data_IF_667171792380
#
_entry.id   IF_667171792380
#
_cell.length_a   1.000
_cell.length_b   1.000
_cell.length_c   1.000
_cell.angle_alpha   90.00
_cell.angle_beta   90.00
_cell.angle_gamma   90.00
#
_symmetry.space_group_name_H-M   'P 1'
#
loop_
_entity.id
_entity.type
_entity.pdbx_description
1 polymer ?
#
# COMPACT_ATOMS: atom_id res chain seq x y z
N UNK A 1 35.42 41.21 45.14
CA UNK A 1 33.89 40.25 44.73
C UNK A 1 33.03 41.29 43.58
N UNK A 2 33.36 42.05 42.98
CA UNK A 2 32.29 42.58 42.19
C UNK A 2 32.55 42.05 40.64
N UNK A 3 33.98 41.43 40.75
CA UNK A 3 33.79 40.80 38.82
C UNK A 3 33.82 39.43 38.97
N UNK A 4 33.01 38.77 39.90
CA UNK A 4 32.16 37.11 39.47
C UNK A 4 30.78 37.44 39.04
N UNK A 5 30.15 38.44 39.87
CA UNK A 5 28.61 39.17 39.53
C UNK A 5 28.29 39.89 37.49
N UNK A 6 29.44 40.22 36.77
CA UNK A 6 29.29 40.61 35.57
C UNK A 6 29.40 39.39 34.47
N UNK A 7 29.70 38.17 35.18
CA UNK A 7 30.06 37.16 34.29
C UNK A 7 29.05 36.03 34.29
N UNK A 8 27.57 36.42 34.58
CA UNK A 8 26.72 35.82 35.09
C UNK A 8 25.75 36.39 34.33
N UNK A 9 25.54 37.37 34.32
CA UNK A 9 24.62 37.98 33.39
C UNK A 9 24.77 37.90 31.84
N UNK A 10 26.04 37.66 30.99
CA UNK A 10 26.13 37.10 29.69
C UNK A 10 25.49 35.69 29.54
N UNK A 11 25.97 34.73 30.45
CA UNK A 11 25.16 33.88 29.89
C UNK A 11 23.92 33.21 29.99
N UNK A 12 22.91 33.92 30.23
CA UNK A 12 21.78 34.30 30.40
C UNK A 12 21.26 34.83 29.82
N UNK A 13 22.07 35.76 29.06
CA UNK A 13 20.62 36.45 27.67
C UNK A 13 21.08 36.07 26.74
N UNK A 14 22.45 35.14 26.92
CA UNK A 14 22.73 34.17 25.18
C UNK A 14 22.27 32.92 25.10
N UNK A 15 21.95 32.50 26.30
CA UNK A 15 20.79 31.17 26.14
C UNK A 15 19.33 31.82 25.77
N UNK A 16 19.05 32.78 26.33
CA UNK A 16 17.37 33.32 26.44
C UNK A 16 17.59 33.74 24.92
N UNK A 17 18.31 34.52 24.20
CA UNK A 17 18.33 34.75 22.86
C UNK A 17 18.68 33.33 21.62
N UNK A 18 19.07 32.25 22.01
CA UNK A 18 19.36 31.18 21.53
C UNK A 18 17.74 30.20 21.90
N UNK A 19 17.24 30.51 22.79
CA UNK A 19 15.74 29.63 22.64
C UNK A 19 14.85 30.29 21.88
N UNK A 20 14.94 31.59 21.84
CA UNK A 20 13.95 32.93 21.31
C UNK A 20 14.41 32.73 19.74
N UNK A 21 15.48 32.31 19.04
CA UNK A 21 15.46 32.00 17.87
C UNK A 21 15.25 30.19 17.74
N UNK A 22 15.36 29.15 18.55
CA UNK A 22 14.75 28.19 17.97
C UNK A 22 13.28 28.12 17.91
N UNK A 23 12.69 29.10 18.99
CA UNK A 23 11.11 29.44 18.88
C UNK A 23 10.41 29.84 17.15
N UNK A 24 11.15 31.26 17.40
CA UNK A 24 11.24 31.80 15.97
C UNK A 24 11.31 30.85 14.90
N UNK A 25 12.40 29.63 15.07
CA UNK A 25 12.24 28.80 13.93
C UNK A 25 10.96 27.74 13.65
N UNK A 26 11.23 27.53 14.81
CA UNK A 26 9.69 26.26 14.65
C UNK A 26 8.39 27.26 14.40
N UNK A 27 8.29 28.21 14.41
CA UNK A 27 7.70 28.90 14.32
C UNK A 27 7.37 29.01 13.11
N UNK A 28 8.52 29.49 12.43
CA UNK A 28 8.63 29.59 10.65
C UNK A 28 7.96 28.56 10.07
N UNK A 29 8.61 27.34 10.70
CA UNK A 29 8.17 25.97 9.79
C UNK A 29 6.46 25.82 10.33
N UNK A 30 6.18 26.07 11.05
CA UNK A 30 4.96 26.17 11.03
C UNK A 30 3.73 26.90 10.42
N UNK A 31 3.97 27.88 9.97
CA UNK A 31 3.63 28.48 9.04
C UNK A 31 3.80 28.39 7.74
N UNK A 32 5.04 27.77 7.38
CA UNK A 32 4.95 27.03 6.14
C UNK A 32 4.62 25.98 5.71
N UNK A 33 4.33 25.04 6.56
CA UNK A 33 3.41 23.69 6.67
C UNK A 33 2.16 23.95 6.45
N UNK A 34 1.93 25.20 7.28
CA UNK A 34 0.04 25.68 7.02
C UNK A 34 -0.33 26.45 5.77
N UNK A 35 0.91 26.75 4.75
CA UNK A 35 0.30 27.55 4.13
C UNK A 35 0.82 26.73 2.95
N UNK A 36 1.15 25.98 2.66
CA UNK A 36 1.43 24.88 2.12
C UNK A 36 0.47 23.72 2.06
N UNK A 37 -0.17 23.46 2.97
CA UNK A 37 -1.65 22.92 3.61
C UNK A 37 -2.51 23.19 2.52
N UNK A 38 -2.28 25.26 2.79
CA UNK A 38 -4.15 25.62 2.74
C UNK A 38 -3.71 25.82 1.18
N UNK A 39 -2.46 25.91 0.43
CA UNK A 39 -2.14 25.80 -0.79
C UNK A 39 -2.80 24.99 -1.55
N UNK A 40 -2.43 23.29 -1.12
CA UNK A 40 -2.66 22.25 -1.39
C UNK A 40 -4.52 22.09 -1.41
N UNK A 41 -5.24 22.40 -0.48
CA UNK A 41 -6.23 22.28 -0.20
C UNK A 41 -7.08 23.13 -1.29
N UNK A 42 -6.60 24.14 -1.14
CA UNK A 42 -6.74 25.50 -2.67
C UNK A 42 -7.00 24.80 -3.77
N UNK A 43 -5.67 24.17 -3.80
CA UNK A 43 -5.26 23.78 -5.36
C UNK A 43 -6.46 21.94 -5.62
N UNK A 44 -6.44 21.38 -4.77
CA UNK A 44 -6.91 19.90 -4.65
C UNK A 44 -8.37 19.86 -4.42
N UNK A 45 -9.27 20.83 -3.39
CA UNK A 45 -10.42 20.95 -3.05
C UNK A 45 -11.48 21.34 -4.98
N UNK A 46 -11.18 21.24 -5.81
CA UNK A 46 -11.95 21.53 -6.52
C UNK A 46 -12.58 20.11 -7.14
N UNK A 47 -12.08 19.09 -6.44
CA UNK A 47 -12.12 17.97 -7.06
C UNK A 47 -13.27 16.73 -5.97
N UNK A 48 -13.84 17.78 -4.76
CA UNK A 48 -15.09 17.13 -4.11
C UNK A 48 -16.09 17.58 -4.15
N UNK A 49 -17.34 17.18 -4.79
CA UNK A 49 -18.70 17.36 -4.88
C UNK A 49 -18.99 18.04 -3.36
N UNK A 50 -19.67 19.03 -3.52
CA UNK A 50 -20.34 19.89 -2.81
C UNK A 50 -21.57 19.03 -1.65
N UNK A 51 -21.36 18.44 -0.90
CA UNK A 51 -22.65 17.96 0.09
C UNK A 51 -22.25 18.96 1.28
N UNK A 52 -23.53 20.28 0.67
CA UNK A 52 -23.59 21.08 2.50
C UNK A 52 -25.26 21.26 1.35
N UNK A 53 -26.06 20.68 2.39
CA UNK A 53 -27.60 20.65 2.62
C UNK A 53 -28.11 19.96 4.22
N UNK A 54 -27.50 20.58 5.15
CA UNK A 54 -28.21 20.65 6.32
C UNK A 54 -28.37 22.50 6.46
N UNK A 55 -29.65 22.12 6.91
CA UNK A 55 -30.65 23.84 7.37
C UNK A 55 -31.37 24.49 6.61
N UNK A 56 -32.74 24.18 6.40
CA UNK A 56 -33.26 25.17 6.97
C UNK A 56 -34.87 24.13 6.65
N UNK A 57 -35.92 23.85 7.81
CA UNK A 57 -37.08 23.76 7.56
C UNK A 57 -37.63 24.42 7.02
N UNK A 58 -39.40 24.32 6.89
CA UNK A 58 -40.66 25.07 6.68
C UNK A 58 -40.83 25.74 5.45
N UNK A 59 -41.84 25.07 4.27
CA UNK A 59 -42.84 26.07 4.32
C UNK A 59 -42.94 25.56 2.99
N UNK A 60 -44.26 24.89 2.34
CA UNK A 60 -44.99 25.37 1.15
C UNK A 60 -44.78 25.16 0.10
N UNK A 61 -45.73 24.03 -0.60
CA UNK A 61 -45.96 23.70 -1.99
C UNK A 61 -46.21 24.79 -2.90
N UNK A 62 -46.10 24.88 -3.88
CA UNK A 62 -46.98 24.76 -5.82
C UNK A 62 -45.96 24.43 -6.06
N UNK A 63 -46.29 22.76 -7.31
CA UNK A 63 -47.02 22.94 -8.50
C UNK A 63 -45.53 23.40 -9.90
N UNK A 64 -45.24 22.48 -10.65
CA UNK A 64 -45.42 22.90 -12.24
C UNK A 64 -44.26 23.73 -12.84
N UNK A 65 -42.87 23.25 -13.35
CA UNK A 65 -43.49 23.38 -14.99
C UNK A 65 -42.58 22.44 -16.00
N UNK A 66 -42.94 21.85 -16.66
CA UNK A 66 -42.35 21.16 -17.69
C UNK A 66 -41.35 21.79 -18.86
N UNK A 67 -40.14 21.90 -19.19
CA UNK A 67 -39.98 22.19 -20.33
C UNK A 67 -38.70 22.93 -20.44
N UNK A 68 -37.37 22.23 -20.72
CA UNK A 68 -36.42 22.77 -21.65
C UNK A 68 -35.06 21.51 -21.95
N UNK A 69 -35.44 20.59 -22.82
CA UNK A 69 -34.65 19.67 -23.23
C UNK A 69 -33.61 20.80 -24.15
N UNK A 70 -32.40 20.89 -23.67
CA UNK A 70 -31.62 21.23 -24.53
C UNK A 70 -30.31 20.27 -25.00
N UNK A 71 -30.21 19.48 -26.06
CA UNK A 71 -29.22 18.96 -26.72
C UNK A 71 -28.04 19.19 -26.27
N UNK A 72 -27.64 18.15 -25.38
CA UNK A 72 -26.07 17.70 -25.34
C UNK A 72 -25.50 16.30 -26.21
N UNK A 73 -24.61 16.70 -26.75
CA UNK A 73 -24.42 15.36 -27.65
C UNK A 73 -24.03 13.83 -26.93
N UNK A 74 -24.09 12.76 -27.85
CA UNK A 74 -24.00 11.66 -27.55
C UNK A 74 -22.54 10.94 -27.22
N UNK A 75 -22.02 11.34 -26.41
CA UNK A 75 -20.66 10.84 -25.99
C UNK A 75 -19.95 10.89 -24.69
N UNK A 76 -21.08 10.73 -23.71
CA UNK A 76 -20.51 10.10 -22.34
C UNK A 76 -21.69 9.62 -22.00
N UNK A 77 -21.32 7.81 -22.36
CA UNK A 77 -22.55 6.93 -21.76
C UNK A 77 -22.15 6.79 -20.36
N UNK A 78 -22.76 7.45 -19.89
CA UNK A 78 -22.32 7.16 -18.12
C UNK A 78 -23.33 5.94 -17.91
N UNK A 79 -22.85 4.82 -18.29
CA UNK A 79 -23.27 3.62 -17.63
C UNK A 79 -23.83 3.53 -16.31
N UNK A 80 -25.19 3.96 -15.79
CA UNK A 80 -25.56 3.72 -14.71
C UNK A 80 -25.75 2.30 -14.55
N UNK A 81 -25.06 1.84 -13.72
CA UNK A 81 -25.03 0.37 -13.67
C UNK A 81 -26.24 0.24 -12.43
N UNK A 82 -26.81 0.04 -13.51
CA UNK A 82 -28.60 -0.10 -12.22
C UNK A 82 -27.91 -1.85 -11.86
N UNK A 83 -27.48 -1.85 -10.45
CA UNK A 83 -27.14 -3.04 -9.84
C UNK A 83 -28.18 -4.54 -9.44
N UNK A 84 -29.11 -4.61 -9.99
CA UNK A 84 -30.00 -5.97 -10.31
C UNK A 84 -29.70 -6.83 -11.08
N UNK A 85 -29.12 -6.68 -12.26
CA UNK A 85 -28.80 -7.94 -13.11
C UNK A 85 -27.37 -8.04 -13.82
N UNK A 86 -26.77 -9.45 -13.44
CA UNK A 86 -25.35 -9.71 -13.79
C UNK A 86 -25.98 -11.00 -14.72
N UNK A 87 -27.40 -11.29 -14.49
CA UNK A 87 -27.23 -12.36 -15.37
C UNK A 87 -27.54 -12.31 -16.87
N UNK A 88 -26.63 -13.05 -17.92
CA UNK A 88 -26.33 -13.00 -18.92
C UNK A 88 -25.13 -11.94 -19.88
N UNK A 89 -24.48 -11.25 -18.57
CA UNK A 89 -23.26 -10.78 -19.45
C UNK A 89 -22.04 -11.57 -19.10
N UNK A 90 -21.22 -11.29 -20.26
CA UNK A 90 -19.82 -12.13 -20.44
C UNK A 90 -18.97 -11.75 -19.44
N UNK A 91 -17.84 -13.00 -19.02
CA UNK A 91 -16.92 -12.37 -18.30
C UNK A 91 -16.13 -11.20 -18.24
N UNK A 92 -15.48 -11.21 -19.40
CA UNK A 92 -15.27 -9.53 -19.63
C UNK A 92 -15.81 -8.45 -19.63
N UNK A 93 -16.89 -8.40 -19.61
CA UNK A 93 -17.90 -7.31 -19.15
C UNK A 93 -18.10 -7.33 -17.74
N UNK A 94 -18.37 -8.20 -16.86
CA UNK A 94 -18.29 -8.47 -15.29
C UNK A 94 -16.82 -7.98 -15.07
N UNK A 95 -16.07 -8.19 -15.90
CA UNK A 95 -14.60 -7.72 -14.89
C UNK A 95 -14.03 -6.26 -15.58
N UNK A 96 -15.01 -5.46 -16.94
CA UNK A 96 -14.68 -4.43 -16.78
C UNK A 96 -15.81 -3.36 -16.04
N UNK A 97 -16.44 -3.71 -15.09
CA UNK A 97 -17.42 -3.37 -14.66
C UNK A 97 -16.60 -2.99 -13.21
N UNK A 98 -16.40 -4.59 -12.70
CA UNK A 98 -15.76 -4.64 -12.01
C UNK A 98 -14.24 -3.19 -11.34
N UNK A 99 -13.86 -3.40 -12.81
CA UNK A 99 -12.29 -2.30 -12.99
C UNK A 99 -12.86 -1.13 -12.83
N UNK A 100 -13.68 -0.63 -13.00
CA UNK A 100 -14.75 0.51 -13.44
C UNK A 100 -15.74 0.81 -11.75
N UNK A 101 -15.97 0.19 -11.36
CA UNK A 101 -16.54 0.38 -9.85
C UNK A 101 -15.22 0.38 -9.01
N UNK A 102 -14.06 -0.11 -8.93
CA UNK A 102 -13.09 0.10 -8.43
C UNK A 102 -11.88 0.97 -8.51
N UNK A 103 -12.14 1.44 -9.64
CA UNK A 103 -11.64 3.07 -10.07
C UNK A 103 -12.30 4.56 -9.41
N UNK A 104 -13.76 3.94 -9.37
CA UNK A 104 -14.31 5.20 -8.80
C UNK A 104 -14.63 4.77 -7.27
N UNK A 105 -13.80 3.71 -6.52
CA UNK A 105 -13.72 3.61 -4.92
C UNK A 105 -15.45 3.31 -4.96
N UNK A 106 -16.05 2.46 -5.41
CA UNK A 106 -17.29 1.82 -5.46
C UNK A 106 -17.08 0.50 -5.01
N UNK A 107 -16.36 0.02 -3.93
CA UNK A 107 -16.12 -1.10 -3.42
C UNK A 107 -17.27 -1.94 -3.40
N UNK A 108 -18.08 -1.00 -2.71
CA UNK A 108 -19.84 -2.04 -2.91
C UNK A 108 -20.11 -2.52 -3.76
N UNK A 109 -19.95 -2.13 -4.81
CA UNK A 109 -20.34 -2.67 -6.18
C UNK A 109 -19.28 -3.57 -6.66
N UNK A 110 -17.87 -3.88 -6.21
CA UNK A 110 -16.84 -4.50 -6.69
C UNK A 110 -17.51 -6.03 -5.92
N UNK A 111 -17.64 -5.96 -4.46
CA UNK A 111 -18.27 -7.00 -3.84
C UNK A 111 -19.56 -7.80 -4.10
N UNK A 112 -20.12 -6.68 -4.57
CA UNK A 112 -21.59 -7.19 -5.43
C UNK A 112 -21.19 -7.84 -6.30
N UNK A 113 -20.48 -7.61 -7.23
CA UNK A 113 -19.71 -8.29 -8.37
C UNK A 113 -18.84 -9.64 -8.25
N UNK A 114 -18.58 -9.64 -7.60
CA UNK A 114 -17.43 -10.71 -6.65
C UNK A 114 -18.69 -12.10 -6.66
N UNK A 115 -19.51 -11.84 -6.14
CA UNK A 115 -20.24 -12.98 -6.15
C UNK A 115 -20.90 -13.18 -7.42
N UNK A 116 -20.66 -13.11 -8.31
CA UNK A 116 -20.50 -13.55 -10.03
C UNK A 116 -18.87 -13.88 -10.55
N UNK A 117 -18.31 -13.30 -9.81
CA UNK A 117 -17.13 -13.54 -10.63
C UNK A 117 -16.08 -14.89 -10.33
N UNK A 118 -16.69 -15.32 -8.61
CA UNK A 118 -15.92 -16.13 -8.37
C UNK A 118 -16.50 -17.61 -8.71
N UNK A 119 -17.40 -17.62 -9.32
CA UNK A 119 -17.93 -18.93 -10.39
C UNK A 119 -17.39 -19.93 -11.26
N UNK A 120 -16.59 -18.13 -12.05
CA UNK A 120 -15.63 -17.95 -12.91
C UNK A 120 -13.82 -18.71 -12.89
N UNK A 121 -13.34 -19.64 -13.70
CA UNK A 121 -12.58 -20.08 -13.43
C UNK A 121 -11.19 -19.46 -13.55
N UNK A 122 -11.52 -18.01 -14.34
CA UNK A 122 -10.46 -17.55 -15.02
C UNK A 122 -10.11 -15.91 -14.70
N UNK A 123 -10.77 -15.35 -13.25
CA UNK A 123 -10.23 -14.10 -13.02
C UNK A 123 -9.32 -13.60 -12.78
N UNK A 124 -8.20 -12.78 -13.11
CA UNK A 124 -7.34 -12.07 -13.28
C UNK A 124 -6.52 -12.06 -11.84
N UNK A 125 -5.66 -12.26 -11.61
CA UNK A 125 -4.59 -11.69 -9.81
C UNK A 125 -5.11 -10.38 -9.62
N UNK A 126 -4.89 -9.39 -10.61
CA UNK A 126 -4.95 -8.09 -10.05
C UNK A 126 -6.61 -7.78 -9.73
N UNK A 127 -7.36 -8.54 -10.06
CA UNK A 127 -8.84 -8.30 -9.70
C UNK A 127 -9.01 -8.65 -8.51
N UNK A 128 -8.67 -10.13 -8.64
CA UNK A 128 -8.50 -10.52 -7.16
C UNK A 128 -8.13 -9.66 -6.15
N UNK A 129 -6.89 -9.26 -5.96
CA UNK A 129 -6.12 -8.63 -5.25
C UNK A 129 -7.11 -6.90 -4.71
N UNK A 130 -7.63 -6.85 -5.94
CA UNK A 130 -8.84 -5.39 -5.80
C UNK A 130 -10.09 -5.73 -4.87
N UNK A 131 -10.25 -7.05 -5.06
CA UNK A 131 -11.65 -7.70 -4.59
C UNK A 131 -11.32 -7.78 -2.80
N UNK A 132 -9.85 -8.33 -2.71
CA UNK A 132 -9.62 -8.41 -1.28
C UNK A 132 -9.58 -7.38 -0.45
N UNK A 133 -8.77 -5.76 -1.32
CA UNK A 133 -8.88 -4.82 -0.91
C UNK A 133 -10.32 -3.77 -0.60
N UNK A 134 -11.18 -4.31 -1.23
CA UNK A 134 -12.30 -3.91 -0.87
C UNK A 134 -13.15 -4.36 -0.31
N UNK A 135 -12.86 -6.01 0.65
CA UNK A 135 -13.10 -6.81 1.45
C UNK A 135 -12.59 -5.94 2.65
N UNK A 136 -11.16 -5.55 2.69
CA UNK A 136 -10.46 -4.73 3.93
C UNK A 136 -11.06 -3.67 4.19
N UNK A 137 -11.01 -2.81 3.18
CA UNK A 137 -12.19 -1.55 3.36
C UNK A 137 -13.71 -1.32 4.03
N UNK A 138 -14.28 -2.82 3.74
CA UNK A 138 -15.78 -3.11 4.81
C UNK A 138 -15.21 -3.96 6.10
N UNK A 139 -14.10 -3.92 6.48
CA UNK A 139 -13.13 -4.03 7.52
C UNK A 139 -14.01 -5.71 7.98
N UNK A 140 -13.74 -6.59 6.56
CA UNK A 140 -14.34 -8.22 6.63
C UNK A 140 -12.38 -8.52 7.68
N UNK A 141 -13.11 -9.51 8.65
CA UNK A 141 -12.10 -10.38 9.27
C UNK A 141 -11.06 -10.76 8.01
N UNK A 142 -9.84 -10.61 8.44
CA UNK A 142 -8.89 -11.32 7.54
C UNK A 142 -9.37 -12.74 7.44
N UNK A 143 -9.44 -13.71 8.74
CA UNK A 143 -9.86 -14.96 8.61
C UNK A 143 -11.29 -15.25 7.31
N UNK A 144 -11.93 -14.20 7.07
CA UNK A 144 -13.05 -14.63 6.02
C UNK A 144 -12.28 -14.30 5.06
N UNK A 145 -11.82 -12.89 4.95
CA UNK A 145 -11.07 -12.88 3.30
C UNK A 145 -9.77 -14.18 3.20
N UNK A 146 -9.00 -14.44 3.83
CA UNK A 146 -8.33 -15.54 3.70
C UNK A 146 -9.04 -16.99 3.21
N UNK A 147 -10.04 -17.56 3.92
CA UNK A 147 -11.25 -18.04 3.72
C UNK A 147 -11.77 -18.14 2.21
N UNK A 148 -12.03 -17.05 1.87
CA UNK A 148 -12.46 -16.63 0.35
C UNK A 148 -11.11 -16.94 -0.69
N UNK A 149 -10.27 -16.53 -0.36
CA UNK A 149 -9.02 -16.70 -1.32
C UNK A 149 -8.75 -18.09 -1.14
N UNK A 150 -8.48 -18.64 -0.20
CA UNK A 150 -8.15 -20.49 -0.13
C UNK A 150 -8.90 -21.39 -0.87
N UNK A 151 -10.56 -20.82 -0.81
CA UNK A 151 -11.37 -20.69 -1.48
C UNK A 151 -11.39 -21.19 -3.02
N UNK A 152 -11.35 -19.95 -3.63
CA UNK A 152 -10.66 -19.70 -4.40
C UNK A 152 -9.62 -20.68 -5.11
N UNK A 153 -8.53 -20.42 -4.43
CA UNK A 153 -7.43 -20.81 -5.08
C UNK A 153 -7.28 -22.46 -5.38
N UNK A 154 -8.41 -23.22 -4.68
CA UNK A 154 -8.72 -24.70 -4.33
C UNK A 154 -10.08 -24.63 -5.81
N UNK A 155 -10.53 -24.22 -5.85
CA UNK A 155 -11.47 -24.43 -7.34
C UNK A 155 -10.87 -24.49 -8.63
N UNK A 156 -9.35 -23.55 -8.41
CA UNK A 156 -8.64 -23.13 -9.77
C UNK A 156 -7.44 -23.29 -9.37
N UNK A 157 -6.97 -24.69 -9.02
CA UNK A 157 -5.96 -25.57 -8.94
C UNK A 157 -5.46 -26.26 -10.36
N UNK A 158 -4.39 -25.95 -10.74
CA UNK A 158 -3.74 -26.37 -11.85
C UNK A 158 -4.19 -25.38 -12.82
N UNK A 159 -5.02 -23.81 -12.65
CA UNK A 159 -5.43 -22.90 -13.72
C UNK A 159 -4.48 -21.77 -13.20
N UNK A 160 -4.24 -21.63 -11.29
CA UNK A 160 -3.58 -20.50 -11.03
C UNK A 160 -2.17 -21.57 -10.70
N UNK A 161 -1.30 -20.53 -11.43
CA UNK A 161 0.36 -20.77 -11.25
C UNK A 161 1.09 -20.02 -10.35
N UNK A 162 2.05 -20.37 -9.37
CA UNK A 162 2.88 -19.16 -8.81
C UNK A 162 3.09 -18.10 -9.04
N UNK A 163 2.97 -17.40 -10.83
CA UNK A 163 2.85 -16.48 -10.94
C UNK A 163 1.94 -15.54 -10.89
N UNK A 164 0.57 -16.02 -10.83
CA UNK A 164 -0.82 -15.83 -10.63
C UNK A 164 -0.78 -15.32 -8.85
N UNK A 165 -0.43 -16.05 -8.13
CA UNK A 165 -0.31 -16.12 -6.92
C UNK A 165 0.94 -14.87 -6.39
N UNK A 166 1.82 -14.70 -7.16
CA UNK A 166 2.68 -13.32 -6.97
C UNK A 166 2.24 -12.40 -7.56
N UNK A 167 1.52 -12.21 -8.65
CA UNK A 167 1.20 -10.98 -8.96
C UNK A 167 -0.13 -10.90 -7.73
N UNK A 168 -1.12 -11.40 -7.23
CA UNK A 168 -1.68 -11.04 -6.65
C UNK A 168 -1.36 -10.61 -5.28
N UNK A 169 -0.38 -11.51 -4.25
CA UNK A 169 0.68 -11.16 -3.31
C UNK A 169 1.27 -9.77 -3.12
N UNK A 170 1.82 -9.25 -4.23
CA UNK A 170 2.71 -7.89 -3.72
C UNK A 170 1.93 -6.34 -3.69
N UNK A 171 0.48 -6.52 -4.30
CA UNK A 171 -0.40 -5.50 -3.83
C UNK A 171 -0.18 -5.83 -2.43
N UNK A 172 -1.04 -7.05 -1.76
CA UNK A 172 -1.52 -7.58 -1.05
C UNK A 172 -0.07 -7.19 0.18
N UNK A 173 0.81 -7.77 0.25
CA UNK A 173 2.14 -7.07 0.71
C UNK A 173 2.55 -5.92 1.34
N UNK A 174 1.72 -4.86 0.40
CA UNK A 174 1.79 -3.46 0.75
C UNK A 174 0.76 -2.57 1.79
N UNK A 175 -0.35 -3.73 2.31
CA UNK A 175 -1.55 -3.31 2.44
C UNK A 175 -0.97 -3.68 4.19
N UNK A 176 0.08 -4.08 4.60
CA UNK A 176 0.35 -5.17 5.94
C UNK A 176 -0.20 -6.12 6.27
N UNK A 177 -1.02 -6.46 6.12
CA UNK A 177 -1.73 -7.38 6.46
C UNK A 177 -1.18 -8.91 6.89
N UNK A 178 -0.05 -8.77 8.11
CA UNK A 178 0.69 -10.13 7.86
C UNK A 178 0.21 -11.55 7.84
N UNK A 179 -1.03 -11.39 8.43
CA UNK A 179 -1.76 -12.53 8.76
C UNK A 179 -2.42 -13.16 7.13
N UNK A 180 -3.09 -12.28 6.34
CA UNK A 180 -3.30 -12.40 5.20
C UNK A 180 -2.47 -13.56 4.36
N UNK A 181 -1.55 -12.69 3.95
CA UNK A 181 0.25 -12.97 3.05
C UNK A 181 0.31 -14.54 3.86
N UNK A 182 0.49 -14.22 5.13
CA UNK A 182 1.46 -15.63 5.45
C UNK A 182 -0.04 -16.75 5.47
N UNK A 183 -1.04 -16.10 5.77
CA UNK A 183 -2.13 -17.48 5.41
C UNK A 183 -2.23 -18.02 3.95
N UNK A 184 -2.03 -16.54 3.64
CA UNK A 184 -2.39 -17.44 1.97
C UNK A 184 -0.97 -18.47 1.25
N UNK A 185 0.19 -17.72 1.49
CA UNK A 185 1.58 -18.61 1.78
C UNK A 185 1.70 -19.72 1.76
N UNK A 186 1.26 -19.74 3.28
CA UNK A 186 1.34 -21.40 4.03
C UNK A 186 0.18 -21.65 2.95
N UNK A 187 -0.64 -22.04 2.69
CA UNK A 187 -1.62 -22.69 2.00
C UNK A 187 -1.32 -22.78 0.91
N UNK A 188 -0.23 -22.56 -0.03
CA UNK A 188 0.53 -22.40 -1.59
C UNK A 188 0.46 -24.13 -1.53
N UNK A 189 1.55 -24.96 -0.90
CA UNK A 189 1.59 -26.37 -1.20
C UNK A 189 0.45 -27.02 -0.67
N UNK A 190 -0.96 -26.62 -0.26
CA UNK A 190 -2.18 -27.49 -0.27
C UNK A 190 -2.75 -27.61 -1.87
N UNK A 191 -2.65 -26.72 -2.70
CA UNK A 191 -3.07 -26.48 -3.91
C UNK A 191 -2.29 -27.16 -5.08
N UNK A 192 -0.65 -28.02 -4.60
CA UNK A 192 0.59 -28.32 -5.29
C UNK A 192 1.19 -26.76 -5.72
N UNK A 193 1.23 -25.73 -5.16
CA UNK A 193 1.89 -24.33 -5.74
C UNK A 193 3.02 -24.53 -4.73
N UNK A 194 4.46 -24.17 -5.60
CA UNK A 194 5.01 -24.09 -4.59
C UNK A 194 6.27 -22.56 -4.90
N UNK A 195 6.51 -21.85 -3.79
CA UNK A 195 6.56 -20.87 -3.45
C UNK A 195 8.15 -20.46 -4.15
N UNK A 196 7.88 -19.46 -4.91
CA UNK A 196 9.32 -19.47 -5.49
C UNK A 196 9.93 -17.88 -4.94
N UNK A 197 11.40 -17.39 -5.66
CA UNK A 197 11.75 -15.78 -4.99
C UNK A 197 11.05 -14.86 -5.09
N UNK A 198 10.38 -14.48 -5.83
CA UNK A 198 9.40 -13.67 -6.43
C UNK A 198 7.96 -13.62 -4.90
N UNK A 199 7.87 -14.94 -4.76
CA UNK A 199 6.52 -15.16 -3.60
C UNK A 199 7.62 -15.03 -2.22
N UNK A 200 8.79 -15.14 -2.22
CA UNK A 200 9.82 -14.70 -0.71
C UNK A 200 9.49 -13.42 -0.78
N UNK A 201 10.08 -12.93 -1.73
CA UNK A 201 10.49 -11.37 -2.11
C UNK A 201 8.92 -10.59 -1.10
N UNK A 202 7.84 -11.01 -1.41
CA UNK A 202 6.66 -10.32 -1.55
C UNK A 202 6.65 -9.98 0.49
N UNK A 203 6.83 -11.28 0.95
CA UNK A 203 6.93 -11.81 2.40
C UNK A 203 7.75 -11.01 3.08
N UNK A 204 8.94 -10.70 2.34
CA UNK A 204 10.47 -10.24 3.09
C UNK A 204 10.24 -8.60 3.20
N UNK A 205 9.39 -8.35 2.11
CA UNK A 205 9.45 -6.62 2.07
C UNK A 205 8.19 -5.99 2.46
N UNK A 206 7.25 -7.19 3.28
CA UNK A 206 6.12 -6.58 4.07
C UNK A 206 6.55 -6.91 5.72
N UNK A 207 7.53 -7.76 6.29
CA UNK A 207 8.30 -7.97 6.98
C UNK A 207 8.88 -7.33 7.30
N UNK A 208 9.78 -6.30 6.31
CA UNK A 208 10.43 -5.21 6.57
C UNK A 208 10.06 -4.06 6.82
N UNK A 209 8.86 -3.91 5.78
CA UNK A 209 7.79 -2.79 6.27
C UNK A 209 7.35 -2.60 8.02
N UNK A 210 6.99 -4.18 8.24
CA UNK A 210 6.76 -3.98 9.83
C UNK A 210 7.61 -4.65 10.98
N UNK A 211 8.73 -3.97 10.64
CA UNK A 211 9.95 -4.26 11.33
C UNK A 211 10.38 -6.28 11.82
N UNK A 212 9.67 -6.60 11.36
CA UNK A 212 9.36 -8.35 11.30
C UNK A 212 10.92 -9.19 11.53
N UNK A 213 12.26 -8.17 11.58
CA UNK A 213 13.46 -8.79 11.14
C UNK A 213 14.20 -10.04 11.59
N UNK A 214 13.39 -10.76 12.70
CA UNK A 214 13.48 -12.05 12.93
C UNK A 214 12.88 -13.15 11.98
N UNK A 215 11.53 -12.75 11.81
CA UNK A 215 11.01 -13.60 10.02
C UNK A 215 11.75 -13.20 8.97
N UNK A 216 12.18 -12.08 8.75
CA UNK A 216 13.22 -12.50 7.79
C UNK A 216 14.48 -13.17 7.69
N UNK A 217 14.73 -13.18 8.62
CA UNK A 217 16.01 -13.57 8.72
C UNK A 217 15.56 -15.78 8.87
N UNK A 218 14.41 -16.04 9.31
CA UNK A 218 13.24 -17.26 8.85
C UNK A 218 13.16 -17.67 7.38
N UNK A 219 12.97 -16.82 6.77
CA UNK A 219 12.13 -16.81 5.09
C UNK A 219 13.73 -16.71 4.21
N UNK A 220 14.45 -16.27 4.52
CA UNK A 220 16.06 -16.21 4.05
C UNK A 220 16.36 -17.51 4.63
N UNK A 221 16.64 -17.67 5.77
CA UNK A 221 17.27 -19.72 6.02
C UNK A 221 16.48 -20.52 5.27
N UNK A 222 14.76 -20.45 4.88
CA UNK A 222 13.77 -21.32 4.50
C UNK A 222 14.67 -21.20 2.64
N UNK A 223 14.51 -20.12 2.20
CA UNK A 223 15.14 -19.93 0.85
C UNK A 223 16.37 -20.67 0.38
N UNK A 224 17.14 -20.47 1.46
CA UNK A 224 18.50 -20.86 0.97
C UNK A 224 18.85 -22.52 1.35
N UNK A 225 18.00 -23.00 2.26
CA UNK A 225 17.21 -24.51 2.05
C UNK A 225 17.27 -24.89 0.88
N UNK A 226 16.20 -24.29 0.14
CA UNK A 226 15.31 -24.40 -0.85
C UNK A 226 16.14 -24.75 -2.07
N UNK A 227 17.74 -24.15 -2.21
CA UNK A 227 18.20 -23.03 -3.07
C UNK A 227 17.49 -22.15 -3.92
N UNK A 228 17.28 -21.78 -3.55
CA UNK A 228 16.29 -20.52 -4.18
C UNK A 228 17.25 -18.83 -4.27
N UNK A 229 17.52 -18.29 -5.35
CA UNK A 229 18.32 -17.66 -5.43
C UNK A 229 17.50 -16.32 -5.00
N UNK A 230 18.42 -15.22 -4.32
CA UNK A 230 17.98 -13.71 -3.45
C UNK A 230 17.42 -13.24 -4.35
N UNK A 231 16.38 -12.46 -4.50
CA UNK A 231 16.39 -11.43 -5.54
C UNK A 231 17.40 -9.92 -5.26
N UNK A 232 16.94 -9.14 -6.07
CA UNK A 232 17.53 -7.54 -5.45
C UNK A 232 17.45 -7.33 -4.80
N UNK A 233 16.09 -6.99 -4.89
CA UNK A 233 14.78 -6.37 -3.65
C UNK A 233 15.20 -7.25 -2.62
N UNK A 234 15.33 -8.33 -2.05
CA UNK A 234 15.46 -9.09 -0.85
C UNK A 234 16.83 -9.26 -0.28
N UNK A 235 18.25 -8.62 -1.27
CA UNK A 235 19.09 -8.67 -0.95
C UNK A 235 19.41 -6.97 -0.73
N UNK A 236 18.86 -5.81 -1.16
CA UNK A 236 18.94 -5.14 -0.21
C UNK A 236 18.27 -4.91 0.48
N UNK A 237 16.86 -5.51 0.87
CA UNK A 237 16.15 -5.60 2.46
C UNK A 237 17.20 -6.52 3.35
N UNK A 238 18.11 -7.49 3.16
CA UNK A 238 18.52 -7.77 4.26
C UNK A 238 19.93 -6.83 4.74
N UNK A 239 20.66 -6.44 3.72
CA UNK A 239 21.86 -5.36 3.76
C UNK A 239 21.20 -4.07 4.66
N UNK A 240 19.70 -3.49 4.40
CA UNK A 240 19.12 -2.52 5.42
C UNK A 240 18.93 -3.20 6.98
N UNK A 241 18.33 -4.40 6.94
CA UNK A 241 18.15 -5.26 8.11
C UNK A 241 19.20 -5.40 9.09
N UNK A 242 20.78 -6.15 8.19
CA UNK A 242 21.58 -6.14 9.01
C UNK A 242 22.15 -5.16 9.30
N UNK A 243 22.51 -3.71 8.61
CA UNK A 243 22.58 -2.19 8.99
C UNK A 243 22.32 -1.96 10.76
N UNK A 244 20.45 -2.05 10.27
CA UNK A 244 19.35 -1.78 11.67
C UNK A 244 19.74 -2.24 12.61
N UNK A 245 20.18 -3.51 12.63
CA UNK A 245 20.46 -4.81 13.33
C UNK A 245 22.51 -3.93 14.16
N UNK A 246 22.82 -3.53 13.62
CA UNK A 246 24.17 -3.19 14.16
C UNK A 246 25.39 -4.71 13.58
N UNK A 247 24.21 -5.18 12.81
CA UNK A 247 25.50 -6.60 12.07
C UNK A 247 26.50 -6.65 10.86
N UNK A 248 27.40 -5.66 11.48
CA UNK A 248 28.28 -5.57 10.56
C UNK A 248 28.61 -6.22 9.38
N UNK A 249 29.60 -7.52 9.53
CA UNK A 249 29.93 -8.39 9.16
C UNK A 249 28.86 -8.85 8.33
N UNK A 250 27.65 -9.30 8.42
CA UNK A 250 27.06 -9.75 7.33
C UNK A 250 26.18 -8.93 6.56
N UNK A 251 26.26 -7.49 7.26
CA UNK A 251 26.29 -6.31 5.89
C UNK A 251 26.87 -5.69 4.91
N UNK A 252 28.23 -6.51 5.42
CA UNK A 252 29.63 -6.13 4.25
C UNK A 252 29.16 -7.48 3.44
N UNK A 253 29.11 -8.62 3.96
CA UNK A 253 28.67 -9.99 2.95
C UNK A 253 27.49 -9.75 2.30
N UNK A 254 26.03 -9.08 2.64
CA UNK A 254 24.84 -9.09 2.22
C UNK A 254 25.39 -7.83 0.84
N UNK A 255 26.68 -6.79 1.40
CA UNK A 255 26.94 -5.57 0.35
C UNK A 255 28.15 -6.58 -1.00
N UNK A 256 28.51 -7.40 -0.37
CA UNK A 256 29.38 -7.87 -1.39
C UNK A 256 28.67 -8.90 -2.32
N UNK A 257 27.46 -9.18 -1.66
CA UNK A 257 26.90 -10.32 -2.76
C UNK A 257 25.90 -9.45 -3.79
N UNK A 258 25.16 -8.40 -3.27
CA UNK A 258 24.47 -7.73 -4.01
C UNK A 258 25.51 -6.97 -4.94
N UNK A 259 26.85 -6.68 -4.92
CA UNK A 259 27.60 -6.15 -5.63
C UNK A 259 28.33 -7.05 -7.04
N UNK A 260 28.12 -8.48 -6.34
CA UNK A 260 28.12 -9.51 -7.64
C UNK A 260 27.34 -9.97 -8.63
N UNK A 261 26.15 -9.34 -8.34
CA UNK A 261 25.09 -9.46 -9.01
C UNK A 261 25.09 -8.79 -10.53
N UNK A 262 26.07 -7.85 -10.73
CA UNK A 262 26.50 -7.61 -12.11
C UNK A 262 25.29 -6.65 -12.96
N UNK A 263 24.12 -6.38 -12.16
CA UNK A 263 22.89 -5.74 -12.54
C UNK A 263 22.39 -4.50 -12.01
N UNK A 264 22.76 -3.25 -12.95
CA UNK A 264 22.95 -1.50 -12.65
C UNK A 264 21.64 -1.41 -11.55
N UNK A 265 20.36 -2.20 -11.91
CA UNK A 265 19.39 -1.89 -11.03
C UNK A 265 19.75 -2.69 -9.47
N UNK A 266 20.36 -3.15 -9.21
CA UNK A 266 20.71 -4.09 -7.84
C UNK A 266 22.16 -3.22 -7.29
N UNK A 267 22.45 -2.09 -7.15
CA UNK A 267 22.97 -1.37 -6.70
C UNK A 267 22.78 -0.82 -5.86
N UNK A 268 23.36 -0.90 -4.22
CA UNK A 268 23.12 -0.35 -3.39
C UNK A 268 23.31 1.20 -3.22
N UNK A 269 21.95 1.93 -2.57
CA UNK A 269 22.09 3.27 -2.49
C UNK A 269 22.91 4.08 -2.07
N UNK A 270 23.55 5.17 -2.58
CA UNK A 270 24.85 5.80 -2.23
C UNK A 270 24.45 6.46 -0.27
N UNK A 271 23.58 6.16 0.13
CA UNK A 271 23.68 7.08 1.62
C UNK A 271 23.48 5.13 2.18
N UNK A 272 23.26 4.15 1.98
CA UNK A 272 23.40 3.29 2.48
C UNK A 272 24.97 2.45 2.47
N UNK A 273 25.66 2.59 1.30
CA UNK A 273 26.96 2.44 1.27
C UNK A 273 27.20 3.43 2.27
N UNK A 274 27.30 4.56 2.65
CA UNK A 274 27.58 6.01 3.43
C UNK A 274 27.33 4.84 5.21
N UNK A 275 26.33 4.73 5.21
CA UNK A 275 26.36 4.40 6.73
C UNK A 275 27.20 3.00 6.66
N UNK A 276 27.35 2.26 6.20
CA UNK A 276 28.77 1.13 5.84
C UNK A 276 29.75 0.89 6.37
N UNK A 277 29.99 2.51 5.72
CA UNK A 277 31.82 2.82 5.42
C UNK A 277 31.80 3.87 6.91
N UNK A 278 30.58 4.06 7.36
CA UNK A 278 30.60 5.31 9.32
C UNK A 278 30.58 3.82 9.91
N UNK A 279 30.20 3.19 9.69
CA UNK A 279 29.95 1.67 10.58
C UNK A 279 31.33 0.74 10.91
N UNK A 280 32.34 0.76 9.46
CA UNK A 280 33.36 0.17 9.65
C UNK A 280 34.61 0.78 10.20
#
# INVERSE_FOLDING_TARGET
MASLFASTNGLGQEFLQQAFDVVCSVRSELVLFFLAFALHHLLFSNALPRTSKFFTGLGRAAQVDKKKRSKLSPDESQVIFDSGDVSGKSLAQILQYSQAAYDRGDHRTVLKLWSSLRRYDKVPALHIAQIIESMQRFKKDSAMILSEVQGFLRRNKGICDVTFVNQMLEPLAKCLDAALVEGIFEFLPSVDLQPDSMTYEALIQMHFTTRGFDQILKLVQEMKKKNLSLTCRTSLVLLKTSLSAGNLDEAIRCYKDLSALADPSCQAPRHIVMQLVELS
#
